data_IF_715871773401
#
_entry.id   IF_715871773401
#
_cell.length_a   1.000
_cell.length_b   1.000
_cell.length_c   1.000
_cell.angle_alpha   90.00
_cell.angle_beta   90.00
_cell.angle_gamma   90.00
#
_symmetry.space_group_name_H-M   'P 1'
#
loop_
_entity.id
_entity.type
_entity.pdbx_description
1 polymer ?
#
# COMPACT_ATOMS: atom_id res chain seq x y z
N UNK A 1 14.65 14.40 1.50
CA UNK A 1 15.22 12.97 1.93
C UNK A 1 14.91 13.40 3.68
N UNK A 2 13.82 13.05 4.42
CA UNK A 2 13.76 13.40 5.54
C UNK A 2 14.91 12.03 6.64
N UNK A 3 16.16 12.22 7.19
CA UNK A 3 16.46 11.06 8.47
C UNK A 3 15.44 11.05 9.32
N UNK A 4 14.73 9.96 9.02
CA UNK A 4 14.19 9.20 10.15
C UNK A 4 14.98 8.63 11.25
N UNK A 5 15.28 9.82 12.73
CA UNK A 5 15.63 9.41 13.73
C UNK A 5 15.05 8.19 14.00
N UNK A 6 15.61 6.83 14.19
CA UNK A 6 15.65 5.91 14.68
C UNK A 6 15.46 5.88 15.93
N UNK A 7 14.70 6.00 16.72
CA UNK A 7 14.50 5.95 18.32
C UNK A 7 14.00 4.83 18.65
N UNK A 8 14.20 4.04 20.26
CA UNK A 8 13.98 3.24 20.70
C UNK A 8 12.55 3.20 20.67
N UNK A 9 11.43 4.21 21.09
CA UNK A 9 10.24 4.24 20.68
C UNK A 9 9.82 3.99 18.86
N UNK A 10 10.33 4.64 18.21
CA UNK A 10 9.88 4.33 17.05
C UNK A 10 10.32 2.76 16.41
N UNK A 11 11.47 2.38 16.49
CA UNK A 11 11.33 0.46 16.92
C UNK A 11 10.34 0.26 17.61
N UNK A 12 10.43 0.28 18.51
CA UNK A 12 8.80 -0.34 19.59
C UNK A 12 7.47 -0.03 18.18
N UNK A 13 7.57 1.17 17.77
CA UNK A 13 6.17 1.58 17.21
C UNK A 13 5.85 0.46 15.70
N UNK A 14 7.21 0.26 15.18
CA UNK A 14 7.80 -0.29 13.81
C UNK A 14 7.51 -1.58 14.12
N UNK A 15 7.89 -2.33 15.54
CA UNK A 15 7.91 -3.68 15.44
C UNK A 15 6.46 -3.89 15.60
N UNK A 16 5.43 -3.28 16.78
CA UNK A 16 4.15 -4.07 16.85
C UNK A 16 3.48 -3.71 15.82
N UNK A 17 3.74 -2.80 14.80
CA UNK A 17 3.08 -2.50 13.62
C UNK A 17 3.40 -3.95 12.37
N UNK A 18 4.26 -4.44 12.47
CA UNK A 18 4.41 -5.98 11.92
C UNK A 18 4.08 -6.47 12.40
N UNK A 19 4.21 -7.18 13.66
CA UNK A 19 3.67 -8.29 14.26
C UNK A 19 1.90 -8.23 14.13
N UNK A 20 1.51 -6.80 14.23
CA UNK A 20 -0.06 -7.19 14.44
C UNK A 20 -0.59 -7.02 13.01
N UNK A 21 -0.06 -6.66 11.87
CA UNK A 21 0.11 -7.23 10.45
C UNK A 21 0.15 -8.47 9.86
N UNK A 22 1.45 -9.03 10.38
CA UNK A 22 1.43 -10.59 10.62
C UNK A 22 0.10 -11.50 10.90
N UNK A 23 -0.25 -11.00 12.84
CA UNK A 23 -1.35 -11.49 12.57
C UNK A 23 -2.56 -11.46 12.29
N UNK A 24 -2.96 -10.67 11.56
CA UNK A 24 -3.78 -9.98 10.65
C UNK A 24 -4.16 -10.91 9.28
N UNK A 25 -2.73 -11.25 8.87
CA UNK A 25 -2.62 -11.97 7.54
C UNK A 25 -2.82 -13.42 7.92
N UNK A 26 -2.46 -13.82 9.25
CA UNK A 26 -2.30 -15.62 9.66
C UNK A 26 -3.79 -15.76 9.95
N UNK A 27 -4.20 -14.55 10.53
CA UNK A 27 -6.03 -14.48 11.21
C UNK A 27 -7.01 -14.41 9.75
N UNK A 28 -6.87 -14.37 8.60
CA UNK A 28 -7.24 -14.33 7.55
C UNK A 28 -8.02 -12.90 7.51
N UNK A 29 -8.31 -12.28 7.93
CA UNK A 29 -8.40 -11.16 8.27
C UNK A 29 -8.74 -9.69 6.86
N UNK A 30 -7.61 -9.70 6.23
CA UNK A 30 -7.77 -9.21 5.42
C UNK A 30 -8.22 -9.43 4.00
N UNK A 31 -8.54 -10.67 3.78
CA UNK A 31 -9.23 -11.35 2.57
C UNK A 31 -10.27 -12.15 2.42
N UNK A 32 -11.75 -12.09 1.82
CA UNK A 32 -12.92 -13.05 2.09
C UNK A 32 -12.20 -14.09 0.64
N UNK A 33 -11.50 -14.08 -0.29
CA UNK A 33 -11.16 -14.72 -1.16
C UNK A 33 -9.92 -15.48 -1.50
N UNK A 34 -9.57 -16.25 -0.66
CA UNK A 34 -8.21 -17.02 -0.85
C UNK A 34 -8.53 -18.43 -1.75
N UNK A 35 -9.10 -18.25 -2.52
CA UNK A 35 -9.66 -19.65 -3.23
C UNK A 35 -9.35 -19.81 -4.67
N UNK A 36 -9.03 -18.65 -5.17
CA UNK A 36 -8.68 -18.33 -6.36
C UNK A 36 -9.51 -18.06 -7.46
N UNK A 37 -9.75 -17.91 -9.03
CA UNK A 37 -8.39 -18.42 -9.48
C UNK A 37 -7.27 -17.38 -9.87
N UNK A 38 -5.90 -17.58 -8.68
CA UNK A 38 -4.97 -16.36 -9.50
C UNK A 38 -4.70 -15.99 -10.75
N UNK A 39 -4.12 -14.23 -10.76
CA UNK A 39 -4.10 -14.24 -12.46
C UNK A 39 -2.79 -13.09 -12.61
N UNK A 40 -2.44 -13.07 -13.34
CA UNK A 40 -0.99 -12.16 -13.51
C UNK A 40 -1.28 -11.10 -13.42
N UNK A 41 -0.47 -10.57 -12.17
CA UNK A 41 -0.35 -9.22 -11.83
C UNK A 41 0.66 -8.25 -11.82
N UNK A 42 1.70 -7.38 -12.31
CA UNK A 42 2.26 -6.40 -12.10
C UNK A 42 2.32 -5.37 -11.63
N UNK A 43 3.18 -5.13 -10.59
CA UNK A 43 3.16 -3.65 -9.32
C UNK A 43 3.23 -2.19 -9.83
N UNK A 44 4.06 -2.30 -11.52
CA UNK A 44 4.84 -1.06 -12.37
C UNK A 44 4.01 -1.24 -13.45
N UNK A 45 3.04 -1.36 -13.36
CA UNK A 45 1.90 -1.18 -15.05
C UNK A 45 1.86 0.57 -14.74
N UNK A 46 3.07 1.37 -14.71
CA UNK A 46 3.17 2.83 -15.04
C UNK A 46 3.11 3.21 -16.55
N UNK A 47 2.78 4.38 -16.87
CA UNK A 47 2.61 5.16 -18.14
C UNK A 47 4.32 4.84 -18.82
N UNK A 48 4.98 4.85 -18.20
CA UNK A 48 6.44 5.02 -18.40
C UNK A 48 6.64 4.01 -18.74
N UNK A 49 6.28 2.54 -18.70
CA UNK A 49 6.04 1.47 -18.66
C UNK A 49 5.34 0.79 -20.33
N UNK A 50 4.57 1.97 -21.05
CA UNK A 50 3.84 1.89 -21.91
C UNK A 50 4.71 2.46 -22.79
N UNK A 51 4.46 1.62 -24.10
CA UNK A 51 4.90 2.38 -25.68
C UNK A 51 3.88 2.75 -26.50
N UNK A 52 3.79 3.83 -26.65
CA UNK A 52 3.25 4.98 -27.40
C UNK A 52 3.43 4.68 -29.10
N UNK A 53 2.63 4.68 -30.17
CA UNK A 53 3.61 4.75 -31.48
C UNK A 53 3.05 6.18 -32.18
N UNK A 54 4.60 7.33 -32.24
CA UNK A 54 4.01 8.49 -32.40
C UNK A 54 3.73 8.41 -34.10
N UNK A 55 3.61 7.61 -34.54
CA UNK A 55 3.15 8.00 -35.82
C UNK A 55 1.28 7.30 -36.07
N UNK A 56 0.92 6.97 -35.19
CA UNK A 56 -0.32 6.31 -34.93
C UNK A 56 -0.99 6.95 -33.90
N UNK A 57 -1.19 8.15 -34.00
CA UNK A 57 -1.31 9.42 -32.54
C UNK A 57 -1.32 8.57 -31.21
N UNK A 58 -0.13 8.02 -30.48
CA UNK A 58 0.41 7.56 -29.69
C UNK A 58 -0.55 6.54 -28.80
N UNK A 59 -1.25 6.03 -29.83
CA UNK A 59 -1.68 4.70 -29.70
C UNK A 59 -0.84 3.95 -29.23
N UNK A 60 -1.27 2.98 -27.69
CA UNK A 60 -0.04 1.94 -26.94
C UNK A 60 -0.21 0.78 -28.00
N UNK A 61 0.96 0.45 -28.01
CA UNK A 61 1.45 -0.80 -29.13
C UNK A 61 2.33 -1.93 -28.13
N UNK A 62 2.30 -1.32 -27.15
CA UNK A 62 2.88 -2.45 -25.88
C UNK A 62 3.36 -1.64 -24.58
N UNK A 63 3.44 -3.13 -23.77
CA UNK A 63 3.96 -3.25 -22.46
C UNK A 63 5.43 -3.58 -21.95
N UNK A 64 6.25 -2.70 -21.48
CA UNK A 64 7.23 -3.70 -21.07
C UNK A 64 7.65 -3.81 -19.52
N UNK A 65 8.79 -3.96 -18.96
CA UNK A 65 9.04 -4.13 -17.48
C UNK A 65 8.55 -5.17 -16.96
N UNK A 66 8.54 -6.06 -17.01
CA UNK A 66 7.74 -7.38 -17.09
C UNK A 66 8.46 -7.97 -15.62
N UNK A 67 9.22 -7.26 -14.92
CA UNK A 67 10.49 -8.07 -14.11
C UNK A 67 9.57 -8.27 -12.81
N UNK A 68 8.77 -7.60 -12.47
CA UNK A 68 8.00 -7.79 -10.96
C UNK A 68 6.49 -8.49 -10.96
N UNK A 69 6.22 -9.14 -12.44
CA UNK A 69 5.29 -9.75 -12.84
C UNK A 69 4.63 -11.15 -11.75
N UNK A 70 3.89 -11.27 -10.82
CA UNK A 70 3.39 -12.73 -10.36
C UNK A 70 1.81 -13.00 -10.10
N UNK A 71 1.58 -14.05 -10.20
CA UNK A 71 0.32 -14.61 -10.02
C UNK A 71 0.34 -13.81 -8.22
N UNK A 72 -1.34 -13.09 -8.92
CA UNK A 72 -1.44 -12.45 -7.19
C UNK A 72 -3.39 -12.56 -7.39
N UNK A 73 -3.89 -12.70 -6.68
CA UNK A 73 -4.98 -12.46 -5.89
C UNK A 73 -5.94 -11.74 -7.08
N UNK A 74 -7.54 -12.25 -7.62
CA UNK A 74 -8.11 -10.86 -8.88
C UNK A 74 -8.43 -9.49 -7.84
N UNK A 75 -8.35 -9.51 -6.59
CA UNK A 75 -8.42 -8.64 -5.89
C UNK A 75 -7.30 -7.17 -6.04
N UNK A 76 -6.29 -7.82 -6.68
CA UNK A 76 -5.51 -6.33 -6.81
C UNK A 76 -5.29 -5.76 -7.75
N UNK A 77 -6.21 -6.33 -8.43
CA UNK A 77 -7.30 -4.92 -9.15
C UNK A 77 -7.92 -4.19 -9.01
N UNK A 78 -8.29 -4.06 -7.95
CA UNK A 78 -9.49 -3.73 -7.20
C UNK A 78 -8.68 -2.60 -6.49
N UNK A 79 -7.65 -2.11 -6.40
CA UNK A 79 -6.68 -1.18 -5.75
C UNK A 79 -6.69 -0.03 -7.29
N UNK A 80 -7.23 0.79 -7.11
CA UNK A 80 -7.66 2.14 -7.77
C UNK A 80 -6.29 2.41 -8.06
N UNK A 81 -5.84 2.36 -9.47
CA UNK A 81 -4.18 3.35 -10.06
C UNK A 81 -3.81 4.48 -9.45
N UNK A 82 -3.67 4.54 -8.26
CA UNK A 82 -3.10 5.91 -7.78
C UNK A 82 -2.16 6.81 -8.60
N UNK A 83 -1.56 6.15 -9.39
CA UNK A 83 -0.51 6.90 -10.17
C UNK A 83 -1.67 7.79 -11.44
N UNK A 84 -2.80 7.61 -11.68
CA UNK A 84 -3.39 8.53 -12.39
C UNK A 84 -3.68 10.20 -11.59
N UNK A 85 -3.55 10.01 -10.49
CA UNK A 85 -2.97 11.31 -10.00
C UNK A 85 -1.51 11.44 -9.69
N UNK A 86 -0.39 11.06 -10.67
CA UNK A 86 0.39 11.32 -11.05
C UNK A 86 1.82 11.97 -9.53
N UNK A 87 0.77 11.45 -8.63
CA UNK A 87 1.82 11.70 -7.35
C UNK A 87 1.40 10.67 -6.67
N UNK A 88 2.17 9.62 -5.53
CA UNK A 88 1.95 8.56 -5.28
C UNK A 88 1.33 8.91 -3.69
N UNK A 89 0.46 8.18 -3.15
CA UNK A 89 -0.02 8.83 -1.75
C UNK A 89 0.43 9.12 -0.72
N UNK A 90 1.41 8.26 -0.38
CA UNK A 90 2.58 9.07 0.57
C UNK A 90 3.33 10.76 0.37
N UNK A 91 3.01 11.09 -0.88
CA UNK A 91 3.28 12.55 -1.05
C UNK A 91 2.00 13.39 -1.10
N UNK A 92 0.74 13.07 -0.98
CA UNK A 92 -0.92 14.02 -1.18
C UNK A 92 0.02 14.80 0.70
N UNK A 93 -0.32 16.11 0.10
CA UNK A 93 -0.45 16.73 1.12
C UNK A 93 -2.07 17.10 1.86
N UNK A 94 -3.06 16.31 1.38
CA UNK A 94 -4.48 15.91 2.16
C UNK A 94 -4.18 14.45 3.00
N UNK A 95 -5.46 14.60 3.75
CA UNK A 95 -5.40 13.64 4.70
C UNK A 95 -5.70 11.93 4.07
N UNK A 96 -5.46 11.44 3.23
CA UNK A 96 -4.51 10.53 2.24
C UNK A 96 -5.78 9.74 1.78
N UNK A 97 -6.87 11.03 1.39
CA UNK A 97 -8.33 10.80 1.03
C UNK A 97 -8.62 11.52 -0.43
N UNK A 98 -7.84 11.09 -0.93
CA UNK A 98 -7.96 11.58 -2.55
C UNK A 98 -8.88 11.07 -3.45
N UNK A 99 -9.61 9.87 -2.78
CA UNK A 99 -10.98 9.33 -4.25
C UNK A 99 -11.46 9.87 -5.09
N UNK A 100 -11.82 11.17 -4.38
CA UNK A 100 -12.53 12.54 -5.13
C UNK A 100 -12.10 13.07 -5.82
N UNK A 101 -10.36 13.22 -5.84
CA UNK A 101 -9.65 13.81 -6.69
C UNK A 101 -9.36 12.60 -8.30
N UNK A 102 -9.45 11.37 -7.92
CA UNK A 102 -9.32 10.96 -8.89
C UNK A 102 -10.46 10.43 -9.88
N UNK A 103 -11.94 10.82 -9.17
CA UNK A 103 -13.02 10.85 -9.60
C UNK A 103 -13.68 12.30 -10.91
N UNK A 104 -12.21 13.20 -10.33
CA UNK A 104 -12.05 14.67 -10.39
C UNK A 104 -11.62 14.44 -11.80
N UNK A 105 -10.55 13.68 -12.01
CA UNK A 105 -9.36 13.67 -12.97
C UNK A 105 -10.31 12.80 -13.98
N UNK A 106 -11.08 11.42 -13.46
CA UNK A 106 -11.87 10.72 -14.76
C UNK A 106 -13.09 11.83 -15.34
N UNK A 107 -13.50 12.42 -14.59
CA UNK A 107 -14.76 13.44 -15.09
C UNK A 107 -14.09 14.73 -16.23
N UNK A 108 -12.93 15.00 -15.69
CA UNK A 108 -11.96 16.16 -16.92
C UNK A 108 -11.54 15.66 -18.23
N UNK A 109 -11.20 13.79 -17.93
CA UNK A 109 -10.81 13.49 -19.14
C UNK A 109 -12.09 13.09 -19.87
N UNK A 110 -13.14 12.86 -19.69
CA UNK A 110 -14.22 12.58 -20.20
C UNK A 110 -14.73 13.21 -21.10
N UNK A 111 -15.23 14.87 -20.29
CA UNK A 111 -15.33 16.05 -21.04
C UNK A 111 -14.35 16.36 -22.09
N UNK A 112 -12.95 16.38 -22.06
CA UNK A 112 -12.16 16.04 -22.57
C UNK A 112 -12.24 15.61 -24.17
N UNK A 113 -13.10 14.15 -24.18
CA UNK A 113 -13.56 13.53 -24.87
C UNK A 113 -11.94 11.88 -25.04
N UNK A 114 -11.15 12.12 -23.97
CA UNK A 114 -9.84 11.30 -24.09
C UNK A 114 -11.02 10.23 -23.76
N UNK A 115 -11.33 10.19 -22.45
CA UNK A 115 -11.83 8.93 -21.86
C UNK A 115 -14.09 9.00 -22.40
N UNK A 116 -14.41 7.67 -22.10
CA UNK A 116 -16.02 7.39 -22.33
C UNK A 116 -16.48 7.40 -21.04
N UNK A 117 -17.41 7.07 -20.59
CA UNK A 117 -18.43 6.76 -19.60
C UNK A 117 -18.16 5.32 -19.17
N UNK A 118 -17.33 4.45 -20.63
CA UNK A 118 -17.76 3.11 -20.02
C UNK A 118 -16.54 2.51 -19.58
N UNK A 119 -15.53 3.97 -19.51
CA UNK A 119 -14.16 3.49 -19.39
C UNK A 119 -13.51 3.98 -17.18
N UNK A 120 -14.70 4.73 -16.70
CA UNK A 120 -14.46 4.25 -14.94
C UNK A 120 -14.17 3.53 -14.61
N UNK A 121 -13.68 3.92 -13.31
CA UNK A 121 -13.29 3.37 -12.35
C UNK A 121 -14.34 2.40 -11.96
N UNK A 122 -13.74 1.36 -12.17
CA UNK A 122 -15.05 -0.03 -11.44
C UNK A 122 -15.61 0.23 -9.89
N UNK A 123 -17.08 -0.05 -9.90
CA UNK A 123 -17.68 -0.31 -8.56
C UNK A 123 -16.58 -1.00 -7.28
N UNK A 124 -16.08 -1.93 -8.09
CA UNK A 124 -15.25 -3.08 -6.96
C UNK A 124 -13.75 -1.65 -6.69
N UNK A 125 -13.29 -0.84 -7.32
CA UNK A 125 -12.63 -0.02 -6.77
C UNK A 125 -12.75 1.06 -5.66
N UNK A 126 -14.18 1.11 -5.86
CA UNK A 126 -14.70 2.26 -5.13
C UNK A 126 -14.91 1.69 -3.44
N UNK A 127 -15.84 0.93 -3.52
CA UNK A 127 -15.50 -0.38 -2.53
C UNK A 127 -14.11 -0.65 -1.99
N UNK A 128 -13.30 -1.19 -2.91
CA UNK A 128 -11.97 -1.40 -2.31
C UNK A 128 -11.08 0.31 -1.54
N UNK A 129 -11.62 0.98 -1.68
CA UNK A 129 -11.29 2.51 -1.27
C UNK A 129 -11.89 2.78 -0.30
N UNK A 130 -13.14 2.67 0.16
CA UNK A 130 -14.37 2.55 1.06
C UNK A 130 -14.31 2.25 2.46
N UNK A 131 -13.83 0.93 2.20
CA UNK A 131 -13.65 0.05 3.02
C UNK A 131 -12.35 -0.08 3.66
N UNK A 132 -11.21 0.32 2.68
CA UNK A 132 -9.71 0.18 3.54
C UNK A 132 -9.00 -0.73 2.78
N UNK A 133 -9.62 -1.67 1.85
CA UNK A 133 -8.40 -2.55 1.30
C UNK A 133 -7.75 -2.11 0.65
N UNK A 134 -7.78 -1.29 -0.28
CA UNK A 134 -6.82 -0.15 -1.05
C UNK A 134 -5.68 -0.05 -0.01
N UNK A 135 -5.56 0.40 0.89
CA UNK A 135 -4.76 0.79 2.16
C UNK A 135 -3.61 -0.65 2.36
N UNK A 136 -4.20 -1.95 2.55
CA UNK A 136 -3.94 -2.86 2.96
C UNK A 136 -3.50 -3.52 1.42
N UNK A 137 -3.56 -3.46 0.61
CA UNK A 137 -2.77 -4.15 -0.28
C UNK A 137 -1.32 -3.12 -1.22
N UNK A 138 -2.15 -1.63 -0.43
CA UNK A 138 -0.82 -1.15 -0.63
C UNK A 138 -0.08 -1.17 0.22
N UNK A 139 0.07 -1.01 1.28
CA UNK A 139 1.02 -1.57 2.25
C UNK A 139 1.86 -2.40 2.23
N UNK A 140 1.47 -3.69 1.84
CA UNK A 140 2.15 -4.73 1.67
C UNK A 140 2.95 -4.99 0.56
N UNK A 141 2.78 -3.94 -0.64
CA UNK A 141 3.35 -4.10 -1.22
C UNK A 141 4.63 -2.92 -1.34
N UNK A 142 4.36 -1.39 -0.61
CA UNK A 142 5.36 -0.61 -0.05
C UNK A 142 6.42 -0.72 1.04
N UNK A 143 6.79 -1.47 1.39
CA UNK A 143 7.71 -1.33 2.58
C UNK A 143 8.11 -0.19 2.96
N UNK A 144 8.37 0.75 2.52
CA UNK A 144 8.60 2.15 2.80
C UNK A 144 7.55 3.18 3.57
N UNK A 145 6.26 2.83 2.83
CA UNK A 145 4.84 3.75 3.16
C UNK A 145 4.30 2.72 4.36
N UNK A 146 5.09 1.23 4.33
CA UNK A 146 4.28 0.72 5.57
C UNK A 146 3.90 0.97 6.97
N UNK A 147 4.96 1.57 7.44
CA UNK A 147 4.48 2.44 8.62
C UNK A 147 3.57 3.52 8.84
N UNK A 148 3.59 4.57 7.80
CA UNK A 148 3.09 5.78 7.74
C UNK A 148 1.37 5.24 7.71
N UNK A 149 1.08 4.39 6.50
CA UNK A 149 -0.09 3.65 6.04
C UNK A 149 -0.68 3.05 7.38
N UNK A 150 -0.03 2.09 7.89
CA UNK A 150 -0.52 1.33 8.76
C UNK A 150 -0.97 1.91 9.94
N UNK A 151 -0.40 2.82 10.71
CA UNK A 151 -1.27 3.59 11.65
C UNK A 151 -2.26 4.54 11.02
N UNK A 152 -1.85 5.20 9.85
CA UNK A 152 -3.02 5.93 9.22
C UNK A 152 -4.30 5.36 9.06
N UNK A 153 -4.14 4.00 8.13
CA UNK A 153 -5.30 3.42 7.72
C UNK A 153 -6.03 2.39 8.08
N UNK A 154 -5.24 2.02 8.40
CA UNK A 154 -5.00 -0.06 9.04
C UNK A 154 -5.51 -0.21 10.51
N UNK A 155 -4.50 0.33 11.31
CA UNK A 155 -4.51 -0.07 12.62
C UNK A 155 -5.87 0.00 13.37
N UNK A 156 -6.74 1.07 13.36
CA UNK A 156 -7.79 1.09 14.02
C UNK A 156 -9.19 0.99 13.19
N UNK A 157 -8.63 0.51 11.81
CA UNK A 157 -9.71 -0.25 11.10
C UNK A 157 -9.85 -1.65 11.63
N UNK A 158 -9.00 -2.53 12.32
CA UNK A 158 -8.47 -3.52 12.24
C UNK A 158 -9.06 -3.80 14.23
N UNK A 159 -8.18 -2.61 15.30
CA UNK A 159 -8.32 -2.97 16.45
C UNK A 159 -9.08 -1.66 16.55
N UNK A 160 -9.60 -1.15 16.50
CA UNK A 160 -10.30 0.29 16.89
C UNK A 160 -9.37 1.48 17.63
N UNK A 161 -10.31 2.45 18.72
CA UNK A 161 -9.64 3.02 19.26
C UNK A 161 -8.24 2.31 20.04
N UNK A 162 -7.37 3.39 20.84
CA UNK A 162 -6.27 2.59 21.39
C UNK A 162 -4.59 3.02 20.99
N UNK A 163 -3.86 2.61 22.01
CA UNK A 163 -2.64 3.51 22.02
C UNK A 163 -1.67 2.63 21.98
N UNK A 164 -0.47 2.49 21.99
CA UNK A 164 0.48 1.48 21.63
C UNK A 164 0.58 0.78 22.84
N UNK A 165 0.51 0.59 24.04
CA UNK A 165 0.51 -0.17 24.83
C UNK A 165 -0.52 -1.12 24.54
N UNK A 166 -1.95 -0.99 24.61
CA UNK A 166 -3.02 -1.84 23.78
C UNK A 166 -2.61 -2.58 22.73
N UNK A 167 -2.07 -2.02 21.65
CA UNK A 167 -1.20 -2.78 20.75
C UNK A 167 0.06 -3.29 21.22
N UNK A 168 0.38 -3.39 22.17
CA UNK A 168 1.65 -4.42 22.69
C UNK A 168 0.99 -5.40 23.54
N UNK A 169 -0.08 -5.40 24.17
CA UNK A 169 -1.04 -6.15 24.46
C UNK A 169 -1.26 -7.51 23.57
N UNK A 170 -1.54 -6.99 22.28
CA UNK A 170 -1.77 -7.90 21.67
C UNK A 170 -1.37 -8.77 21.07
N UNK A 171 -0.28 -8.43 20.93
CA UNK A 171 1.41 -9.56 20.81
C UNK A 171 1.42 -11.11 21.71
N UNK A 172 1.93 -11.62 20.74
CA UNK A 172 2.26 -13.25 21.58
C UNK A 172 3.50 -12.80 22.45
N UNK A 173 3.43 -14.22 23.64
CA UNK A 173 4.35 -13.67 24.29
C UNK A 173 5.92 -13.75 23.97
N UNK A 174 6.06 -14.70 23.31
CA UNK A 174 7.29 -14.57 22.28
C UNK A 174 7.72 -13.40 21.32
N UNK A 175 6.84 -12.71 20.57
CA UNK A 175 6.94 -11.49 20.13
C UNK A 175 6.89 -10.17 21.33
N UNK A 176 6.30 -10.25 22.21
CA UNK A 176 6.52 -9.17 23.25
C UNK A 176 8.52 -9.63 23.55
N UNK A 177 8.14 -10.91 24.31
CA UNK A 177 9.65 -11.44 25.01
C UNK A 177 11.35 -10.83 23.63
N UNK A 178 11.03 -10.64 22.33
CA UNK A 178 11.86 -10.95 21.37
C UNK A 178 12.05 -9.19 20.84
N UNK A 179 11.15 -8.31 21.79
CA UNK A 179 10.94 -6.79 21.23
C UNK A 179 12.09 -6.32 22.08
N UNK A 180 12.47 -6.33 22.88
CA UNK A 180 14.04 -5.66 23.25
C UNK A 180 15.62 -5.84 22.96
N UNK A 181 15.22 -7.08 22.34
CA UNK A 181 16.39 -7.64 21.52
C UNK A 181 16.55 -7.15 20.14
N UNK A 182 15.55 -7.00 19.76
CA UNK A 182 15.56 -6.54 18.55
C UNK A 182 15.54 -4.95 18.56
N UNK A 183 14.63 -4.02 19.45
CA UNK A 183 15.33 -2.84 19.93
C UNK A 183 16.84 -2.09 19.72
N UNK A 184 17.32 -3.06 20.55
CA UNK A 184 18.65 -2.97 20.62
C UNK A 184 19.47 -3.38 19.73
N UNK A 185 19.52 -4.34 18.96
CA UNK A 185 19.98 -4.50 17.87
C UNK A 185 19.82 -3.53 16.52
N UNK A 186 18.43 -3.04 16.84
CA UNK A 186 18.41 -1.79 15.57
C UNK A 186 19.24 -0.90 16.13
N UNK A 187 19.25 -0.10 16.99
CA UNK A 187 19.49 1.16 17.83
C UNK A 187 21.39 0.62 17.39
N UNK A 188 21.92 -0.69 17.60
CA UNK A 188 23.29 -0.89 17.15
C UNK A 188 23.93 -0.77 16.01
N UNK A 189 22.58 -0.96 15.29
CA UNK A 189 23.13 -0.79 13.62
C UNK A 189 23.17 0.30 12.43
N UNK A 190 22.17 1.25 13.74
CA UNK A 190 22.29 2.90 13.16
C UNK A 190 23.50 2.99 13.93
N UNK A 191 23.66 3.18 14.34
CA UNK A 191 25.38 3.79 15.32
C UNK A 191 26.36 3.17 14.41
N UNK A 192 26.51 2.01 13.80
CA UNK A 192 27.45 1.35 13.35
C UNK A 192 27.15 2.08 11.34
N UNK A 193 26.17 2.51 11.30
CA UNK A 193 25.78 2.81 9.90
C UNK A 193 25.56 1.21 9.11
N UNK A 194 25.44 0.31 10.08
CA UNK A 194 24.76 -1.09 9.09
C UNK A 194 23.65 -1.32 9.04
N UNK A 195 22.72 -0.38 9.09
CA UNK A 195 21.23 -0.78 9.11
C UNK A 195 20.67 -1.46 7.77
N UNK A 196 20.11 -2.63 8.19
CA UNK A 196 19.23 -3.92 7.10
C UNK A 196 17.77 -3.58 7.58
N UNK A 197 17.24 -3.86 6.25
CA UNK A 197 16.03 -3.52 6.36
C UNK A 197 14.91 -4.94 6.83
#
# INVERSE_FOLDING_TARGET
>A
MTQLSLSAEDCRRKYIARCLFRKLARDNRFCSFEHGPFKLFCDDFRPANVLADSQSGFKAVGAIDWEYTYAAPAEFVYSPPSWLLLERPEYWKEDLDNWTQLQKREQESIERGILTEDDRLSQRMLESWQTGDFWVYYAARRSWAFDMLYWAKIDRRFFGGGDLMDRFQLLTREERDSMDEFVQRKLLEKEQRTLRG
#
